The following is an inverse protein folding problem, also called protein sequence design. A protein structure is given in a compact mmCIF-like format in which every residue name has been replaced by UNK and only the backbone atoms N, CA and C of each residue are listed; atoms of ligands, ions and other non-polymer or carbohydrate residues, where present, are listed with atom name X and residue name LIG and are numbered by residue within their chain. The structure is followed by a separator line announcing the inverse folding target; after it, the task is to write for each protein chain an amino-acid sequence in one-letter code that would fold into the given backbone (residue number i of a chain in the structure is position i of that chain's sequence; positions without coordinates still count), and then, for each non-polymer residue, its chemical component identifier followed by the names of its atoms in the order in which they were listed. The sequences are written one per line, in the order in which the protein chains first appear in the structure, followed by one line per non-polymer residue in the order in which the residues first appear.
data_IF_375158340067
#
_entry.id   IF_375158340067
#
_cell.length_a   1.000
_cell.length_b   1.000
_cell.length_c   1.000
_cell.angle_alpha   90.00
_cell.angle_beta   90.00
_cell.angle_gamma   90.00
#
_symmetry.space_group_name_H-M   'P 1'
#
loop_
_entity.id
_entity.type
_entity.pdbx_description
1 polymer ?
#
# COMPACT_ATOMS: atom_id res chain seq x y z
N UNK A 1 1.63 1.11 -42.36
CA UNK A 1 1.07 1.10 -43.62
C UNK A 1 0.46 2.16 -44.33
N UNK A 2 0.05 3.31 -43.72
CA UNK A 2 -0.55 4.97 -44.21
C UNK A 2 0.65 5.75 -44.48
N UNK A 3 1.94 5.96 -44.31
CA UNK A 3 2.98 6.63 -44.51
C UNK A 3 3.49 6.50 -45.66
N UNK A 4 3.76 5.03 -46.17
CA UNK A 4 4.38 4.69 -47.42
C UNK A 4 3.54 5.03 -48.91
N UNK A 5 1.96 4.72 -48.46
CA UNK A 5 0.99 5.43 -49.93
C UNK A 5 1.06 6.84 -50.20
N UNK A 6 1.58 7.73 -49.27
CA UNK A 6 1.31 9.02 -49.24
C UNK A 6 3.22 9.52 -49.68
N UNK A 7 3.70 8.41 -49.21
CA UNK A 7 4.85 8.82 -50.13
C UNK A 7 5.42 8.00 -51.76
N UNK A 8 4.50 7.81 -52.28
CA UNK A 8 3.80 6.56 -53.52
C UNK A 8 3.33 8.05 -54.16
N UNK A 9 3.02 8.88 -54.11
CA UNK A 9 2.37 10.20 -55.06
C UNK A 9 3.42 10.78 -56.00
N UNK A 10 3.20 10.62 -57.34
CA UNK A 10 4.22 10.66 -58.49
C UNK A 10 5.10 11.97 -58.41
N UNK A 11 6.10 12.31 -58.41
CA UNK A 11 6.68 13.46 -58.18
C UNK A 11 6.49 14.33 -59.64
N UNK A 12 5.90 13.73 -60.61
CA UNK A 12 5.99 14.37 -62.00
C UNK A 12 4.69 14.19 -62.63
N UNK A 13 3.60 14.79 -63.72
CA UNK A 13 2.97 14.34 -64.12
C UNK A 13 3.05 13.57 -65.67
N UNK A 14 2.84 12.90 -66.55
CA UNK A 14 3.07 12.00 -67.54
C UNK A 14 3.69 13.31 -68.97
N UNK A 15 3.67 14.37 -68.49
CA UNK A 15 4.28 15.35 -69.23
C UNK A 15 5.60 15.70 -68.75
N UNK A 16 6.07 15.38 -67.50
CA UNK A 16 7.52 16.13 -66.76
C UNK A 16 7.33 17.28 -66.14
N UNK A 17 5.82 17.88 -65.99
CA UNK A 17 5.70 18.60 -64.96
C UNK A 17 5.65 18.73 -63.45
N UNK A 18 6.08 19.36 -62.63
CA UNK A 18 5.89 19.18 -61.19
C UNK A 18 4.18 19.13 -60.77
N UNK A 19 3.61 17.91 -59.93
CA UNK A 19 2.96 17.89 -59.61
C UNK A 19 2.19 18.77 -59.06
N UNK A 20 0.92 20.16 -59.07
CA UNK A 20 0.74 21.07 -58.75
C UNK A 20 0.25 20.61 -57.62
N UNK A 21 0.45 21.40 -56.40
CA UNK A 21 -0.29 21.47 -54.71
C UNK A 21 -0.11 20.47 -53.60
N UNK A 22 1.07 19.72 -54.68
CA UNK A 22 1.90 18.55 -53.40
C UNK A 22 2.21 18.91 -52.14
N UNK A 23 2.57 20.21 -51.52
CA UNK A 23 2.67 20.35 -50.69
C UNK A 23 1.63 20.85 -49.81
N UNK A 24 0.47 20.98 -50.64
CA UNK A 24 -1.11 20.74 -50.11
C UNK A 24 -1.02 19.95 -49.25
N UNK A 25 -1.22 18.85 -50.58
CA UNK A 25 -1.75 17.69 -49.53
C UNK A 25 -1.10 16.95 -49.01
N UNK A 26 0.77 16.98 -48.78
CA UNK A 26 1.26 16.64 -47.84
C UNK A 26 1.26 16.97 -46.61
N UNK A 27 0.72 18.73 -46.34
CA UNK A 27 0.41 19.28 -45.42
C UNK A 27 -1.17 19.17 -44.86
N UNK A 28 -2.05 18.65 -46.09
CA UNK A 28 -3.30 18.50 -45.64
C UNK A 28 -2.97 16.89 -44.66
N UNK A 29 -2.48 16.02 -45.67
CA UNK A 29 -1.95 14.32 -44.85
C UNK A 29 -1.70 14.37 -43.50
N UNK A 30 -0.55 15.52 -43.13
CA UNK A 30 0.21 15.49 -42.11
C UNK A 30 -0.83 16.11 -40.91
N UNK A 31 -1.96 17.28 -41.07
CA UNK A 31 -2.85 17.62 -40.08
C UNK A 31 -3.43 17.04 -40.03
N UNK A 32 -4.17 16.26 -40.56
CA UNK A 32 -4.66 15.01 -40.70
C UNK A 32 -4.57 13.58 -39.59
N UNK A 33 -3.58 13.28 -39.95
CA UNK A 33 -2.90 12.34 -38.96
C UNK A 33 -2.36 12.96 -37.11
N UNK A 34 -2.14 14.07 -37.36
CA UNK A 34 -1.66 14.54 -35.95
C UNK A 34 -3.12 14.79 -35.53
N UNK A 35 -4.43 15.55 -36.37
CA UNK A 35 -5.52 15.38 -35.52
C UNK A 35 -6.36 13.93 -34.96
N UNK A 36 -5.46 13.17 -35.81
CA UNK A 36 -6.24 11.50 -35.25
C UNK A 36 -5.78 11.14 -34.12
N UNK A 37 -4.37 11.25 -34.33
CA UNK A 37 -3.44 9.63 -33.01
C UNK A 37 -3.65 11.08 -31.77
N UNK A 38 -4.05 12.95 -31.51
CA UNK A 38 -4.68 13.62 -30.41
C UNK A 38 -5.77 13.04 -30.42
N UNK A 39 -6.97 12.65 -31.20
CA UNK A 39 -8.61 12.38 -31.09
C UNK A 39 -8.08 10.95 -30.23
N UNK A 40 -7.25 10.17 -30.82
CA UNK A 40 -7.22 8.72 -30.27
C UNK A 40 -6.13 8.59 -29.15
N UNK A 41 -5.05 9.24 -28.57
CA UNK A 41 -4.26 9.20 -27.45
C UNK A 41 -4.83 10.18 -26.18
N UNK A 42 -5.66 11.35 -26.95
CA UNK A 42 -7.20 11.49 -26.07
C UNK A 42 -8.35 10.72 -24.98
N UNK A 43 -9.07 9.74 -26.29
CA UNK A 43 -9.46 9.14 -25.65
C UNK A 43 -9.52 8.15 -25.07
N UNK A 44 -8.15 7.89 -25.09
CA UNK A 44 -7.59 6.32 -24.62
C UNK A 44 -7.72 6.82 -22.63
N UNK A 45 -7.32 8.05 -22.18
CA UNK A 45 -7.30 8.27 -21.29
C UNK A 45 -8.86 8.64 -20.14
N UNK A 46 -9.93 8.98 -21.37
CA UNK A 46 -11.19 9.15 -20.80
C UNK A 46 -11.48 7.68 -20.93
N UNK A 47 -11.25 6.87 -21.60
CA UNK A 47 -11.83 5.85 -21.52
C UNK A 47 -11.45 4.66 -20.64
N UNK A 48 -9.78 4.85 -20.14
CA UNK A 48 -9.34 4.28 -18.57
C UNK A 48 -10.13 4.88 -17.34
N UNK A 49 -9.99 6.30 -17.75
CA UNK A 49 -11.07 6.46 -16.23
C UNK A 49 -12.42 6.49 -16.57
N UNK A 50 -13.26 6.47 -17.62
CA UNK A 50 -14.78 5.75 -17.42
C UNK A 50 -14.78 4.14 -17.17
N UNK A 51 -13.60 3.43 -17.74
CA UNK A 51 -13.75 2.11 -17.26
C UNK A 51 -12.66 1.60 -16.08
N UNK A 52 -12.62 2.23 -15.40
CA UNK A 52 -12.75 2.17 -13.79
C UNK A 52 -13.93 1.77 -13.19
N UNK A 53 -14.53 1.05 -13.50
CA UNK A 53 -15.70 0.26 -13.39
C UNK A 53 -15.41 -0.20 -12.01
N UNK A 54 -16.35 -0.37 -11.03
CA UNK A 54 -15.79 -0.43 -9.36
C UNK A 54 -15.18 -1.92 -9.03
N UNK A 55 -14.51 -2.47 -9.73
CA UNK A 55 -13.79 -3.74 -9.38
C UNK A 55 -12.50 -3.65 -8.76
N UNK A 56 -11.85 -2.46 -8.23
CA UNK A 56 -11.13 -1.84 -6.75
C UNK A 56 -12.18 -1.61 -5.64
N UNK A 57 -13.06 -1.31 -5.43
CA UNK A 57 -13.71 -1.32 -4.76
C UNK A 57 -14.09 -2.36 -3.50
N UNK A 58 -15.07 -3.59 -4.63
CA UNK A 58 -15.63 -4.91 -4.98
C UNK A 58 -14.01 -5.79 -4.25
N UNK A 59 -12.97 -5.47 -4.57
CA UNK A 59 -11.95 -6.64 -4.33
C UNK A 59 -11.91 -5.83 -3.00
N UNK A 60 -11.19 -4.76 -2.77
CA UNK A 60 -10.87 -4.11 -1.25
C UNK A 60 -12.15 -4.51 -0.22
N UNK A 61 -13.41 -4.52 -0.55
CA UNK A 61 -14.74 -5.20 -0.07
C UNK A 61 -14.28 -6.30 0.39
N UNK A 62 -14.44 -7.63 -0.24
CA UNK A 62 -14.29 -8.66 -0.64
C UNK A 62 -13.30 -9.30 0.44
N UNK A 63 -12.26 -8.48 0.37
CA UNK A 63 -11.02 -8.91 1.23
C UNK A 63 -11.32 -8.41 2.35
N UNK A 64 -12.02 -7.18 2.99
CA UNK A 64 -12.37 -6.90 4.36
C UNK A 64 -13.19 -7.46 4.46
N UNK A 65 -14.24 -8.36 4.07
CA UNK A 65 -15.23 -8.84 4.64
C UNK A 65 -14.60 -10.61 4.59
N UNK A 66 -13.83 -10.62 4.06
CA UNK A 66 -13.34 -12.33 4.12
C UNK A 66 -12.21 -12.01 5.47
N UNK A 67 -11.55 -11.00 5.63
CA UNK A 67 -10.85 -10.77 7.15
C UNK A 67 -11.93 -10.65 8.53
N UNK A 68 -12.63 -9.86 8.13
CA UNK A 68 -13.43 -9.97 9.06
C UNK A 68 -13.82 -11.20 9.44
N UNK A 69 -14.29 -11.83 8.83
CA UNK A 69 -15.06 -13.08 9.07
C UNK A 69 -13.85 -14.54 9.37
N UNK A 70 -12.68 -14.13 8.81
CA UNK A 70 -11.77 -15.32 9.35
C UNK A 70 -11.36 -14.88 11.24
N UNK A 71 -11.21 -13.35 11.54
CA UNK A 71 -11.56 -13.03 12.87
C UNK A 71 -12.40 -13.66 13.61
N UNK A 72 -13.58 -13.48 13.76
CA UNK A 72 -14.54 -13.85 13.78
C UNK A 72 -14.95 -15.75 14.11
N UNK A 73 -14.40 -16.15 13.26
CA UNK A 73 -14.11 -17.60 13.20
C UNK A 73 -12.96 -17.63 14.33
N UNK A 74 -12.25 -16.90 13.69
CA UNK A 74 -11.56 -17.51 15.26
C UNK A 74 -11.30 -17.62 16.80
N UNK A 75 -12.07 -16.24 16.87
CA UNK A 75 -12.81 -16.23 18.44
C UNK A 75 -13.63 -17.01 18.36
N UNK A 76 -14.59 -17.67 17.74
CA UNK A 76 -15.57 -18.88 17.94
C UNK A 76 -14.54 -20.35 18.44
N UNK A 77 -14.07 -20.49 17.59
CA UNK A 77 -13.31 -21.82 17.32
C UNK A 77 -12.03 -21.82 18.60
N UNK A 78 -11.76 -20.58 19.18
CA UNK A 78 -10.33 -20.85 20.23
C UNK A 78 -10.71 -21.02 21.37
N UNK A 79 -11.85 -21.16 21.88
CA UNK A 79 -11.92 -21.76 23.06
C UNK A 79 -12.64 -23.75 23.25
N UNK A 80 -12.54 -24.05 22.05
CA UNK A 80 -12.91 -24.95 21.47
C UNK A 80 -11.86 -25.79 21.17
N UNK A 81 -10.64 -25.50 20.62
CA UNK A 81 -9.29 -25.87 20.30
C UNK A 81 -8.76 -25.64 21.58
N UNK A 82 -8.81 -24.94 22.36
CA UNK A 82 -7.82 -25.16 23.38
C UNK A 82 -8.53 -25.91 24.55
N UNK A 83 -9.68 -26.12 24.63
CA UNK A 83 -9.69 -27.40 25.18
C UNK A 83 -9.63 -28.47 24.78
N UNK A 84 -9.45 -28.91 23.72
CA UNK A 84 -8.70 -30.26 23.37
C UNK A 84 -7.49 -30.37 23.13
N UNK A 85 -6.56 -29.06 23.20
CA UNK A 85 -5.16 -29.44 23.40
C UNK A 85 -4.58 -28.79 24.96
N UNK A 86 -5.55 -29.47 26.06
CA UNK A 86 -5.67 -28.77 27.42
C UNK A 86 -4.61 -27.67 27.30
N UNK A 87 -4.94 -26.32 26.81
CA UNK A 87 -4.13 -25.21 27.00
C UNK A 87 -4.60 -24.09 28.24
N UNK A 88 -3.21 -23.86 28.71
CA UNK A 88 -3.44 -23.47 30.18
C UNK A 88 -4.36 -21.91 30.19
N UNK A 89 -5.08 -21.67 31.20
CA UNK A 89 -6.15 -20.47 31.21
C UNK A 89 -5.42 -19.52 31.03
N UNK A 90 -4.46 -18.61 31.44
CA UNK A 90 -3.26 -17.85 31.03
C UNK A 90 -3.12 -17.58 29.46
N UNK A 91 -2.84 -18.84 28.79
CA UNK A 91 -2.41 -19.04 27.59
C UNK A 91 -3.82 -18.19 26.33
N UNK A 92 -4.75 -19.41 27.00
CA UNK A 92 -5.88 -18.89 26.26
C UNK A 92 -6.20 -17.54 26.71
N UNK A 93 -6.39 -16.88 27.59
CA UNK A 93 -6.58 -15.69 27.75
C UNK A 93 -5.44 -14.27 26.48
N UNK A 94 -4.68 -14.73 26.68
CA UNK A 94 -3.40 -14.61 25.95
C UNK A 94 -3.52 -14.05 24.45
N UNK A 95 -3.73 -15.25 24.12
CA UNK A 95 -4.74 -15.72 22.82
C UNK A 95 -5.96 -14.79 22.34
N UNK A 96 -6.86 -14.91 23.12
CA UNK A 96 -7.88 -14.13 22.96
C UNK A 96 -7.90 -12.85 23.00
N UNK A 97 -7.43 -12.24 23.69
CA UNK A 97 -7.08 -10.84 23.62
C UNK A 97 -5.71 -10.58 22.53
N UNK A 98 -5.25 -11.57 21.97
CA UNK A 98 -4.53 -10.86 20.87
C UNK A 98 -5.41 -10.98 19.10
N UNK A 99 -6.61 -12.19 19.24
CA UNK A 99 -7.36 -12.16 18.32
C UNK A 99 -8.34 -10.93 18.59
N UNK A 100 -8.61 -10.60 19.81
CA UNK A 100 -9.93 -9.57 19.89
C UNK A 100 -9.13 -7.74 19.79
N UNK A 101 -7.63 -7.99 19.49
CA UNK A 101 -6.64 -6.86 19.15
C UNK A 101 -6.93 -7.00 17.60
N UNK A 102 -6.52 -8.34 17.00
CA UNK A 102 -6.52 -8.12 15.76
C UNK A 102 -8.30 -7.87 15.43
N UNK A 103 -9.02 -8.16 15.93
CA UNK A 103 -10.51 -7.75 15.45
C UNK A 103 -10.52 -6.25 15.64
N UNK A 104 -10.33 -5.28 16.51
CA UNK A 104 -10.29 -3.94 16.36
C UNK A 104 -9.92 -3.71 15.52
N UNK A 105 -8.21 -3.87 14.92
CA UNK A 105 -7.75 -3.39 13.68
C UNK A 105 -8.63 -3.50 12.41
N UNK A 106 -9.46 -4.60 12.12
CA UNK A 106 -10.05 -5.16 11.17
C UNK A 106 -11.27 -4.09 10.84
N UNK A 107 -11.84 -3.91 12.42
CA UNK A 107 -13.30 -2.97 12.60
C UNK A 107 -12.72 -1.33 11.73
N UNK A 108 -11.32 -0.90 12.69
CA UNK A 108 -10.91 -0.10 12.18
C UNK A 108 -10.64 0.37 10.57
N UNK A 109 -10.45 -0.64 10.11
CA UNK A 109 -10.18 -0.47 8.67
C UNK A 109 -11.55 -0.63 7.93
N UNK A 110 -12.71 -0.60 8.47
CA UNK A 110 -13.80 -1.53 7.81
C UNK A 110 -15.33 -0.19 8.38
N UNK A 111 -14.68 0.86 9.81
CA UNK A 111 -15.42 1.58 9.50
C UNK A 111 -14.74 2.79 8.87
N UNK A 112 -15.91 3.86 7.76
CA UNK A 112 -15.59 4.84 7.38
C UNK A 112 -14.85 5.71 8.70
N UNK A 113 -14.39 5.43 9.36
CA UNK A 113 -13.56 6.24 10.68
C UNK A 113 -12.91 7.24 10.26
N UNK A 114 -13.40 8.80 10.30
CA UNK A 114 -12.18 9.43 9.35
C UNK A 114 -10.98 8.91 9.94
N UNK A 115 -10.29 8.94 8.67
CA UNK A 115 -8.68 8.72 8.91
C UNK A 115 -7.85 9.31 9.58
N UNK A 116 -8.36 10.54 10.25
CA UNK A 116 -7.38 11.28 11.70
C UNK A 116 -7.88 10.60 12.93
N UNK A 117 -8.92 9.96 13.14
CA UNK A 117 -9.01 9.22 14.71
C UNK A 117 -8.03 7.77 14.60
N UNK A 118 -7.80 7.26 13.68
CA UNK A 118 -6.86 6.27 13.56
C UNK A 118 -5.62 6.23 13.89
N UNK A 119 -5.40 7.75 12.82
CA UNK A 119 -3.62 8.10 12.99
C UNK A 119 -3.81 8.79 14.20
N UNK A 120 -4.61 9.64 14.92
CA UNK A 120 -4.33 10.10 15.83
C UNK A 120 -4.20 8.72 16.95
N UNK A 121 -4.97 7.92 17.19
CA UNK A 121 -5.02 6.58 18.23
C UNK A 121 -3.84 6.13 18.04
N UNK A 122 -2.87 5.93 16.92
CA UNK A 122 -1.79 5.38 16.28
C UNK A 122 -0.60 6.00 17.21
N UNK A 123 -1.02 7.70 16.68
CA UNK A 123 0.02 8.30 17.55
C UNK A 123 0.28 8.00 18.37
N UNK A 124 -0.86 8.30 19.75
CA UNK A 124 -0.84 7.94 20.97
C UNK A 124 -0.22 7.23 20.93
N UNK A 125 -0.27 5.84 20.95
CA UNK A 125 0.28 4.09 20.98
C UNK A 125 1.60 4.40 20.73
N UNK A 126 2.09 5.37 19.92
CA UNK A 126 3.47 5.29 19.17
C UNK A 126 4.34 6.23 20.78
N UNK A 127 3.59 6.88 21.04
CA UNK A 127 4.54 8.12 22.03
C UNK A 127 4.27 7.45 23.40
N UNK A 128 3.48 6.62 23.71
CA UNK A 128 3.41 6.21 25.02
C UNK A 128 4.32 4.81 24.80
N UNK A 129 5.17 4.51 23.58
CA UNK A 129 5.72 3.05 23.66
C UNK A 129 7.20 3.97 23.42
N UNK A 130 7.46 4.94 23.16
CA UNK A 130 8.87 5.79 22.60
C UNK A 130 8.71 6.16 24.28
N UNK A 131 7.72 6.94 24.89
CA UNK A 131 8.51 6.67 26.40
C UNK A 131 8.48 6.32 27.59
N UNK A 132 8.09 4.41 27.44
CA UNK A 132 8.16 3.24 27.76
C UNK A 132 9.92 2.67 27.82
N UNK A 133 10.48 3.16 26.03
CA UNK A 133 11.60 2.94 25.72
C UNK A 133 13.08 3.39 26.33
N UNK A 134 12.69 4.32 26.59
CA UNK A 134 13.54 5.09 27.96
C UNK A 134 13.59 5.10 29.09
N UNK A 135 12.83 4.90 29.48
CA UNK A 135 12.32 3.68 31.70
C UNK A 135 13.29 2.26 31.12
N UNK A 136 12.85 1.62 29.74
CA UNK A 136 13.64 0.33 29.72
C UNK A 136 15.46 0.83 29.27
N UNK A 137 15.55 1.94 28.74
CA UNK A 137 17.21 2.32 28.57
C UNK A 137 17.60 2.69 29.95
N UNK A 138 17.12 3.43 30.88
CA UNK A 138 17.48 3.76 32.26
C UNK A 138 17.29 2.55 33.10
N UNK A 139 16.75 1.74 32.72
CA UNK A 139 16.96 0.40 34.07
C UNK A 139 17.61 -0.74 33.46
N UNK A 140 18.08 -0.62 32.45
CA UNK A 140 19.37 -1.58 31.78
C UNK A 140 20.89 -1.23 32.00
N UNK A 141 20.67 0.91 32.14
CA UNK A 141 21.78 1.03 32.68
C UNK A 141 22.26 0.90 33.93
N UNK A 142 21.10 0.88 34.95
CA UNK A 142 21.16 1.35 36.35
C UNK A 142 21.19 -0.30 36.57
N UNK A 143 21.24 -1.75 36.04
CA UNK A 143 21.35 -2.70 36.14
C UNK A 143 23.13 -3.19 36.08
N UNK A 144 23.89 -2.46 34.75
CA UNK A 144 24.82 -2.29 34.75
C UNK A 144 25.51 -1.92 35.90
N UNK A 145 25.00 -0.14 35.83
CA UNK A 145 25.74 0.43 36.69
C UNK A 145 25.79 -0.31 38.31
N UNK A 146 25.31 -1.35 38.53
CA UNK A 146 24.81 -2.03 39.59
C UNK A 146 26.35 -3.26 39.78
N UNK A 147 26.72 -3.39 38.86
CA UNK A 147 27.02 -4.52 37.94
C UNK A 147 26.34 -5.71 38.06
N UNK A 148 25.68 -5.71 37.82
CA UNK A 148 24.60 -7.05 37.52
C UNK A 148 24.30 -7.64 36.06
N UNK A 149 24.94 -6.45 35.22
CA UNK A 149 25.33 -6.91 34.07
C UNK A 149 26.36 -6.14 33.11
N UNK A 150 27.70 -7.32 32.24
CA UNK A 150 28.47 -6.60 31.90
C UNK A 150 28.11 -5.96 30.17
N UNK A 151 29.16 -5.04 29.90
CA UNK A 151 28.72 -4.03 28.93
C UNK A 151 28.45 -4.81 27.60
N UNK A 152 28.74 -6.29 27.03
CA UNK A 152 28.60 -6.97 25.96
C UNK A 152 26.87 -7.06 26.08
N UNK A 153 26.37 -7.21 27.30
CA UNK A 153 24.61 -7.47 27.15
C UNK A 153 24.19 -6.53 27.08
N UNK A 154 24.90 -5.19 27.90
CA UNK A 154 24.37 -3.78 27.59
C UNK A 154 24.60 -3.11 26.32
N UNK A 155 25.47 -3.63 25.24
CA UNK A 155 24.84 -3.26 23.69
C UNK A 155 24.07 -4.57 23.38
N UNK A 156 24.06 -5.54 23.78
CA UNK A 156 22.67 -6.31 23.00
C UNK A 156 21.38 -5.88 22.96
N UNK A 157 21.30 -5.48 24.45
CA UNK A 157 19.61 -5.34 24.75
C UNK A 157 19.58 -3.45 24.51
N UNK A 158 20.61 -2.36 24.33
CA UNK A 158 20.73 -1.39 23.74
C UNK A 158 20.40 -1.71 22.15
N UNK A 159 20.91 -2.16 21.19
CA UNK A 159 21.15 -2.65 20.32
C UNK A 159 19.35 -3.00 19.88
N UNK A 160 19.02 -3.73 20.48
CA UNK A 160 17.74 -4.50 20.65
C UNK A 160 16.43 -3.53 20.61
N UNK A 161 16.81 -2.50 21.52
CA UNK A 161 16.13 -1.31 22.01
C UNK A 161 15.97 0.11 20.53
N UNK A 162 17.29 -0.05 20.31
CA UNK A 162 17.24 1.03 19.18
C UNK A 162 16.56 0.49 17.95
N UNK A 163 16.71 -1.17 17.75
CA UNK A 163 15.62 -1.38 16.25
C UNK A 163 14.57 -1.38 17.04
N UNK A 164 14.20 -1.39 18.42
CA UNK A 164 12.53 -1.36 18.05
C UNK A 164 11.82 0.15 18.23
N UNK A 165 13.00 0.98 18.23
CA UNK A 165 12.64 2.58 17.86
C UNK A 165 12.75 3.06 16.58
N UNK A 166 13.58 2.63 16.07
CA UNK A 166 13.67 3.33 14.75
C UNK A 166 12.27 2.47 13.69
N UNK A 167 12.13 0.98 14.48
CA UNK A 167 10.57 0.58 13.61
C UNK A 167 9.10 1.72 14.37
N UNK A 168 9.25 2.31 15.25
CA UNK A 168 8.44 2.56 16.35
C UNK A 168 8.46 4.26 15.05
N UNK A 169 9.89 4.61 14.60
CA UNK A 169 10.12 6.30 14.29
C UNK A 169 9.58 6.17 12.41
N UNK A 170 9.63 4.97 11.94
CA UNK A 170 9.38 4.73 10.25
C UNK A 170 8.22 4.21 10.48
N UNK A 171 7.44 5.42 9.80
CA UNK A 171 6.02 4.60 9.41
C UNK A 171 5.63 3.94 8.01
N UNK A 172 6.89 4.19 7.36
CA UNK A 172 6.90 3.15 5.86
C UNK A 172 6.81 1.77 5.68
N UNK A 173 6.90 1.36 6.70
CA UNK A 173 6.91 -0.26 6.92
C UNK A 173 5.71 -0.85 7.53
N UNK A 174 4.92 -0.20 7.69
CA UNK A 174 3.46 -0.33 8.46
C UNK A 174 2.13 -0.45 7.59
N UNK A 175 2.44 -0.31 5.87
CA UNK A 175 1.48 -0.36 5.19
C UNK A 175 1.61 -1.28 4.14
#
# INVERSE_FOLDING_TARGET
MSLAAALAVPLTTRSGAPFPDRNLIIFVVSVVILVTVLVQGSTLPAVVRWARLPEDATHADELQLARTRAVEAALEALPQVAGQLDVSPELLRRLQKEYEDQAALVAANSDDTAPNDVAERNELVRRVRLGVLEHKRQAVTELRDQNHIDDIVLRELQAAMDLEEVRLLDPADAD
#
